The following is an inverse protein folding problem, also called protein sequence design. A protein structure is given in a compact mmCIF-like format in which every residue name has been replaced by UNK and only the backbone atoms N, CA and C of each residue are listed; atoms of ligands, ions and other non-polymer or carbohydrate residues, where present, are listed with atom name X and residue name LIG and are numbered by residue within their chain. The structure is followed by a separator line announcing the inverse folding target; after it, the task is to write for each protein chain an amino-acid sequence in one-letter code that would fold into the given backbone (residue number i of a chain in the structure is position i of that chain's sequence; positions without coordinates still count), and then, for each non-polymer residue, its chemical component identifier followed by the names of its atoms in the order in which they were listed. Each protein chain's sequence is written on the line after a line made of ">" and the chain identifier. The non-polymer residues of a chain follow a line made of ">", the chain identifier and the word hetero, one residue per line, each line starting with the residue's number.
data_IF_431208098548
#
_entry.id   IF_431208098548
#
_cell.length_a   1.000
_cell.length_b   1.000
_cell.length_c   1.000
_cell.angle_alpha   90.00
_cell.angle_beta   90.00
_cell.angle_gamma   90.00
#
_symmetry.space_group_name_H-M   'P 1'
#
loop_
_entity.id
_entity.type
_entity.pdbx_description
1 polymer ?
#
# COMPACT_ATOMS: atom_id res chain seq x y z
N UNK A 1 23.36 25.73 9.78
CA UNK A 1 21.76 24.80 10.02
C UNK A 1 21.74 24.66 11.36
N UNK A 2 19.93 24.85 11.85
CA UNK A 2 19.55 24.86 13.13
C UNK A 2 20.12 23.14 13.72
N UNK A 3 20.58 23.02 14.81
CA UNK A 3 21.04 21.64 14.88
C UNK A 3 20.25 20.59 15.36
N UNK A 4 18.71 20.66 15.38
CA UNK A 4 17.69 20.23 15.65
C UNK A 4 17.55 19.83 14.68
N UNK A 5 17.84 20.29 13.25
CA UNK A 5 17.50 20.26 11.78
C UNK A 5 18.11 18.48 11.30
N UNK A 6 19.30 19.18 11.35
CA UNK A 6 20.24 17.65 11.50
C UNK A 6 20.18 16.28 12.47
N UNK A 7 19.59 16.93 13.37
CA UNK A 7 19.42 15.53 14.09
C UNK A 7 18.18 14.95 13.51
N UNK A 8 17.34 15.42 13.22
CA UNK A 8 16.18 14.60 12.53
C UNK A 8 16.23 14.26 11.41
N UNK A 9 17.17 15.36 10.71
CA UNK A 9 17.76 14.60 9.25
C UNK A 9 18.51 12.85 9.22
N UNK A 10 19.47 12.90 10.21
CA UNK A 10 19.98 11.56 10.42
C UNK A 10 19.27 10.50 11.41
N UNK A 11 18.23 10.85 11.85
CA UNK A 11 17.59 9.97 12.75
C UNK A 11 16.74 9.34 11.88
N UNK A 12 16.02 9.85 10.74
CA UNK A 12 15.01 9.41 10.19
C UNK A 12 15.77 8.93 8.61
N UNK A 13 17.06 9.73 8.41
CA UNK A 13 17.97 8.83 7.08
C UNK A 13 18.24 7.37 7.53
N UNK A 14 19.00 7.35 8.76
CA UNK A 14 19.06 5.86 9.29
C UNK A 14 17.79 5.34 9.28
N UNK A 15 16.89 5.52 9.65
CA UNK A 15 15.64 4.69 9.96
C UNK A 15 15.13 4.15 8.18
N UNK A 16 15.53 4.94 7.31
CA UNK A 16 15.38 5.26 5.65
C UNK A 16 16.03 4.07 5.25
N UNK A 17 17.22 4.13 5.80
CA UNK A 17 18.13 2.85 4.85
C UNK A 17 17.96 1.76 6.09
N UNK A 18 17.36 1.52 6.92
CA UNK A 18 17.15 0.33 7.73
C UNK A 18 16.12 -0.25 7.95
N UNK A 19 14.80 0.53 7.98
CA UNK A 19 13.42 0.41 8.72
C UNK A 19 12.64 -0.95 7.62
N UNK A 20 12.86 -2.07 8.61
CA UNK A 20 12.34 -3.39 7.44
C UNK A 20 10.77 -3.67 8.32
N UNK A 21 9.88 -4.44 7.56
CA UNK A 21 8.70 -4.91 8.66
C UNK A 21 7.56 -3.97 8.30
N UNK A 22 7.42 -3.19 7.44
CA UNK A 22 6.17 -2.43 7.29
C UNK A 22 5.96 -1.36 8.07
N UNK A 23 4.73 -1.19 8.40
CA UNK A 23 4.27 0.15 9.10
C UNK A 23 4.34 0.20 11.25
N UNK A 24 4.06 -0.81 11.30
CA UNK A 24 3.80 -1.15 12.71
C UNK A 24 5.53 -1.69 13.08
N UNK A 25 6.18 -2.41 12.47
CA UNK A 25 7.84 -2.58 13.04
C UNK A 25 8.30 -0.79 12.82
N UNK A 26 8.05 -0.28 11.86
CA UNK A 26 8.24 1.31 11.47
C UNK A 26 8.32 2.17 12.49
N UNK A 27 6.90 1.92 12.85
CA UNK A 27 6.32 3.06 14.21
C UNK A 27 6.74 2.57 15.38
N UNK A 28 7.34 0.89 15.62
CA UNK A 28 7.87 0.48 16.80
C UNK A 28 9.25 0.85 17.15
N UNK A 29 9.89 1.29 15.67
CA UNK A 29 11.42 1.74 15.63
C UNK A 29 11.49 3.29 16.32
N UNK A 30 10.28 3.78 15.65
CA UNK A 30 10.27 5.08 16.27
C UNK A 30 9.74 5.15 17.55
N UNK A 31 9.16 4.71 17.77
CA UNK A 31 8.69 4.25 19.44
C UNK A 31 9.96 4.52 19.93
N UNK A 32 11.00 3.30 20.08
CA UNK A 32 12.33 3.14 20.38
C UNK A 32 12.92 4.42 20.43
N UNK A 33 13.08 4.66 19.24
CA UNK A 33 14.08 6.05 19.27
C UNK A 33 13.91 7.27 19.51
N UNK A 34 12.17 7.37 19.70
CA UNK A 34 12.24 9.12 19.45
C UNK A 34 11.59 8.92 20.81
N UNK A 35 10.56 8.29 21.67
CA UNK A 35 10.34 8.13 22.60
C UNK A 35 10.73 7.92 23.83
N UNK A 36 11.55 6.71 23.68
CA UNK A 36 12.45 6.20 24.56
C UNK A 36 13.59 6.14 25.00
N UNK A 37 14.80 6.58 24.02
CA UNK A 37 15.92 6.86 23.89
C UNK A 37 16.45 8.50 23.35
N UNK A 38 15.66 9.31 22.93
CA UNK A 38 15.82 10.35 22.86
C UNK A 38 14.88 11.62 23.56
N UNK A 39 13.39 10.89 23.68
CA UNK A 39 12.53 11.80 24.62
C UNK A 39 12.21 12.97 23.28
N UNK A 40 11.79 12.61 22.60
CA UNK A 40 11.03 14.04 21.73
C UNK A 40 10.28 14.85 22.04
N UNK A 41 8.98 13.67 22.56
CA UNK A 41 7.85 13.34 23.40
C UNK A 41 7.55 12.76 24.24
N UNK A 42 6.33 12.04 24.62
CA UNK A 42 5.68 11.51 25.65
C UNK A 42 5.00 10.32 25.04
N UNK A 43 4.88 8.95 25.97
CA UNK A 43 4.59 8.23 25.33
C UNK A 43 3.07 8.77 24.96
N UNK A 44 2.17 8.92 25.46
CA UNK A 44 0.88 9.51 25.23
C UNK A 44 0.34 10.22 24.14
N UNK A 45 1.70 11.42 23.85
CA UNK A 45 1.77 12.01 22.59
C UNK A 45 1.64 11.46 21.61
N UNK A 46 3.00 10.55 21.32
CA UNK A 46 3.10 9.61 20.10
C UNK A 46 2.15 8.59 20.29
N UNK A 47 1.50 7.69 21.20
CA UNK A 47 -0.15 7.02 21.02
C UNK A 47 -1.27 8.33 20.08
N UNK A 48 -0.88 9.71 20.60
CA UNK A 48 -1.87 10.35 19.88
C UNK A 48 -1.95 10.67 18.39
N UNK A 49 -0.72 10.58 18.04
CA UNK A 49 -0.28 10.76 17.04
C UNK A 49 -0.23 9.64 15.95
N UNK A 50 -0.31 8.43 16.42
CA UNK A 50 -0.44 7.13 15.99
C UNK A 50 -2.76 7.32 15.40
N UNK A 51 -3.19 7.82 16.82
CA UNK A 51 -4.31 7.90 16.45
C UNK A 51 -5.00 9.25 15.48
N UNK A 52 -4.17 10.06 15.10
CA UNK A 52 -4.10 10.97 14.12
C UNK A 52 -4.11 10.47 12.74
N UNK A 53 -2.56 9.63 13.00
CA UNK A 53 -2.33 9.01 10.84
C UNK A 53 -3.17 7.73 10.63
N UNK A 54 -3.77 7.34 12.01
CA UNK A 54 -4.89 6.28 11.27
C UNK A 54 -6.30 6.92 10.45
N UNK A 55 -6.40 8.50 11.11
CA UNK A 55 -7.64 9.02 10.18
C UNK A 55 -7.34 10.19 8.68
N UNK A 56 -6.20 10.03 8.53
CA UNK A 56 -5.92 10.72 7.06
C UNK A 56 -5.66 10.07 6.41
N UNK A 57 -5.48 10.21 5.10
CA UNK A 57 -4.89 9.58 3.81
C UNK A 57 -3.62 9.37 4.16
N UNK A 58 -3.01 8.57 3.79
CA UNK A 58 -1.62 8.38 3.97
C UNK A 58 -0.63 6.76 4.20
N UNK A 59 0.38 6.57 4.17
CA UNK A 59 1.37 5.79 4.83
C UNK A 59 1.44 5.82 6.25
N UNK A 60 0.70 5.24 7.09
CA UNK A 60 1.10 5.39 8.81
C UNK A 60 2.13 5.95 8.86
N UNK A 61 3.17 4.94 8.67
CA UNK A 61 4.53 4.97 8.61
C UNK A 61 5.51 6.29 8.37
N UNK A 62 5.19 6.93 7.18
CA UNK A 62 5.35 8.13 6.67
C UNK A 62 5.35 8.89 7.58
N UNK A 63 4.06 9.28 7.70
CA UNK A 63 3.12 10.23 8.42
C UNK A 63 3.41 10.05 10.12
N UNK A 64 3.94 9.20 10.31
CA UNK A 64 4.34 9.36 11.69
C UNK A 64 6.16 9.81 12.04
N UNK A 65 6.64 9.66 10.59
CA UNK A 65 8.22 10.35 10.58
C UNK A 65 7.95 11.76 10.61
N UNK A 66 6.76 12.14 9.69
CA UNK A 66 6.56 13.73 9.32
C UNK A 66 5.80 14.36 10.53
N UNK A 67 5.25 13.75 11.45
CA UNK A 67 4.69 14.33 12.69
C UNK A 67 5.44 13.96 13.97
N UNK A 68 6.52 12.97 13.75
CA UNK A 68 7.47 13.36 14.56
C UNK A 68 8.80 14.27 14.65
N UNK A 69 8.94 14.48 13.01
CA UNK A 69 10.36 15.62 12.41
C UNK A 69 9.57 16.91 12.63
N UNK A 70 7.78 17.15 13.05
CA UNK A 70 7.47 18.52 13.13
C UNK A 70 7.68 18.50 14.66
N UNK A 71 7.41 17.74 15.63
CA UNK A 71 7.73 18.11 16.76
C UNK A 71 8.57 18.49 17.25
N UNK A 72 9.97 18.20 16.76
CA UNK A 72 11.30 18.38 17.39
C UNK A 72 11.82 19.13 16.16
N UNK A 73 11.33 19.83 14.97
CA UNK A 73 12.18 20.65 14.50
C UNK A 73 10.92 21.65 13.61
N UNK A 74 9.89 21.46 13.84
CA UNK A 74 8.90 22.62 13.62
C UNK A 74 8.18 22.41 11.84
N UNK A 75 7.86 22.93 11.04
CA UNK A 75 7.18 22.77 9.83
C UNK A 75 8.60 22.39 9.21
N UNK A 76 9.72 22.57 9.31
CA UNK A 76 10.76 22.66 8.47
C UNK A 76 11.50 21.06 8.80
N UNK A 77 11.20 20.49 9.88
CA UNK A 77 11.49 19.55 10.64
C UNK A 77 10.29 17.94 9.98
N UNK A 78 9.14 18.45 9.78
CA UNK A 78 8.55 17.86 9.11
C UNK A 78 9.34 17.29 7.64
N UNK A 79 9.21 18.60 6.79
CA UNK A 79 9.93 17.80 5.53
C UNK A 79 11.00 17.24 5.50
N UNK A 80 12.12 17.64 5.99
CA UNK A 80 13.52 16.85 6.49
C UNK A 80 13.19 15.78 6.62
N UNK A 81 12.53 15.45 8.44
CA UNK A 81 11.98 14.21 8.35
C UNK A 81 11.41 13.51 7.17
N UNK A 82 10.15 13.44 6.57
CA UNK A 82 9.52 13.11 5.31
C UNK A 82 10.84 12.15 4.56
N UNK A 83 11.04 13.47 4.28
CA UNK A 83 12.32 13.44 2.48
C UNK A 83 13.61 12.74 3.36
N UNK A 84 14.02 12.52 4.34
CA UNK A 84 15.07 11.73 4.67
C UNK A 84 14.96 10.30 4.59
N UNK A 85 13.44 10.17 5.03
CA UNK A 85 12.83 8.69 5.56
C UNK A 85 12.73 7.59 3.93
N UNK A 86 12.51 9.31 2.68
CA UNK A 86 11.66 8.64 1.68
C UNK A 86 12.74 8.18 0.65
N UNK A 87 14.22 9.51 0.79
CA UNK A 87 14.88 9.66 -0.30
C UNK A 87 15.69 8.03 -0.25
N UNK A 88 16.32 7.46 0.61
CA UNK A 88 16.42 6.09 0.59
C UNK A 88 16.28 5.59 -0.02
N UNK A 89 14.79 4.72 0.13
CA UNK A 89 14.10 3.81 -0.18
C UNK A 89 13.82 4.44 -1.80
N UNK A 90 13.10 5.47 -2.40
CA UNK A 90 13.16 5.51 -3.77
C UNK A 90 14.45 5.09 -4.54
N UNK A 91 15.60 5.30 -4.03
CA UNK A 91 16.80 5.44 -4.45
C UNK A 91 17.18 3.72 -5.10
N UNK A 92 17.05 3.35 -3.77
CA UNK A 92 17.26 1.67 -3.38
C UNK A 92 16.07 0.60 -4.84
N UNK A 93 15.02 1.29 -4.83
CA UNK A 93 13.92 0.85 -5.47
C UNK A 93 14.18 1.37 -6.86
N UNK A 94 14.80 2.68 -7.59
CA UNK A 94 14.81 2.98 -8.59
C UNK A 94 15.64 2.24 -9.18
N UNK A 95 16.84 2.12 -8.70
CA UNK A 95 18.10 0.57 -8.76
C UNK A 95 17.58 -0.39 -9.19
N UNK A 96 16.65 -0.98 -8.68
CA UNK A 96 15.53 -2.42 -8.73
C UNK A 96 15.24 -2.48 -9.68
N UNK A 97 14.22 -1.03 -10.25
CA UNK A 97 13.42 -0.83 -11.15
C UNK A 97 14.62 -0.66 -12.55
N UNK A 98 15.21 0.30 -12.52
CA UNK A 98 16.50 0.07 -13.71
C UNK A 98 17.19 -1.29 -14.02
N UNK A 99 17.65 -2.44 -13.43
CA UNK A 99 17.86 -3.58 -13.13
C UNK A 99 16.41 -4.58 -13.84
N UNK A 100 15.43 -4.39 -13.19
CA UNK A 100 14.10 -5.21 -13.75
C UNK A 100 13.89 -4.65 -15.25
N UNK A 101 13.56 -3.23 -15.82
CA UNK A 101 13.25 -3.15 -16.99
C UNK A 101 14.67 -3.80 -18.03
N UNK A 102 15.84 -3.26 -17.92
CA UNK A 102 16.80 -3.90 -18.33
C UNK A 102 16.82 -5.14 -18.86
N UNK A 103 16.71 -5.58 -17.02
CA UNK A 103 17.71 -6.94 -17.83
C UNK A 103 16.27 -8.46 -16.95
N UNK A 104 15.35 -8.01 -16.84
CA UNK A 104 14.15 -9.06 -16.15
C UNK A 104 14.11 -10.12 -17.72
N UNK A 105 14.26 -9.29 -18.49
CA UNK A 105 13.36 -10.53 -19.68
C UNK A 105 14.93 -11.48 -19.94
N UNK A 106 16.37 -11.86 -19.27
CA UNK A 106 17.43 -12.65 -19.96
C UNK A 106 16.31 -13.91 -19.23
N UNK A 107 16.77 -14.82 -20.11
CA UNK A 107 16.31 -16.25 -19.64
C UNK A 107 16.95 -16.75 -18.49
N UNK A 108 17.73 -16.26 -18.04
CA UNK A 108 18.82 -16.93 -17.45
C UNK A 108 17.74 -16.18 -16.00
N UNK A 109 17.03 -15.02 -16.02
CA UNK A 109 16.63 -14.04 -14.84
C UNK A 109 15.34 -14.60 -14.22
N UNK A 110 14.54 -14.63 -15.53
CA UNK A 110 13.02 -15.31 -15.88
C UNK A 110 12.46 -16.11 -14.37
N UNK A 111 13.89 -17.67 -14.09
CA UNK A 111 13.30 -18.12 -13.12
C UNK A 111 13.02 -17.92 -11.51
N UNK A 112 14.09 -16.49 -11.33
CA UNK A 112 13.69 -16.05 -10.34
C UNK A 112 12.12 -15.24 -10.09
N UNK A 113 12.40 -14.79 -11.18
CA UNK A 113 10.59 -14.10 -11.18
C UNK A 113 9.35 -15.27 -11.28
N UNK A 114 9.56 -16.31 -11.61
CA UNK A 114 8.98 -17.22 -11.69
C UNK A 114 8.50 -17.61 -10.27
N UNK A 115 9.40 -18.43 -9.30
CA UNK A 115 9.60 -18.38 -7.74
C UNK A 115 9.27 -17.03 -6.73
N UNK A 116 9.35 -15.75 -7.61
CA UNK A 116 8.41 -14.67 -6.40
C UNK A 116 7.05 -14.98 -6.82
N UNK A 117 6.62 -15.23 -7.46
CA UNK A 117 5.40 -15.30 -8.12
C UNK A 117 4.49 -15.91 -6.92
N UNK A 118 4.50 -17.08 -6.58
CA UNK A 118 3.85 -17.80 -5.68
C UNK A 118 4.14 -17.77 -4.48
N UNK A 119 4.94 -17.49 -4.17
CA UNK A 119 5.44 -16.16 -2.68
C UNK A 119 4.65 -14.95 -2.46
N UNK A 120 4.69 -14.47 -3.54
CA UNK A 120 3.82 -13.35 -3.69
C UNK A 120 2.47 -13.21 -3.09
N UNK A 121 1.84 -14.40 -3.72
CA UNK A 121 0.24 -14.95 -3.43
C UNK A 121 -0.19 -15.49 -1.84
N UNK A 122 1.25 -15.85 -1.48
CA UNK A 122 1.04 -16.28 0.20
C UNK A 122 1.30 -14.71 0.82
N UNK A 123 1.93 -13.90 0.58
CA UNK A 123 2.31 -12.81 1.07
C UNK A 123 0.79 -11.88 1.33
N UNK A 124 0.24 -11.82 0.10
CA UNK A 124 -1.15 -11.48 0.03
C UNK A 124 -2.09 -11.93 0.41
N UNK A 125 -2.20 -13.40 0.51
CA UNK A 125 -3.23 -14.32 1.32
C UNK A 125 -3.12 -13.59 3.23
N UNK A 126 -1.40 -13.17 3.46
CA UNK A 126 -1.37 -12.99 4.86
C UNK A 126 -2.29 -11.70 5.35
N UNK A 127 -2.12 -11.08 4.23
CA UNK A 127 -2.11 -9.47 4.45
C UNK A 127 -3.91 -9.87 4.45
N UNK A 128 -4.45 -10.19 3.49
CA UNK A 128 -6.27 -10.70 3.89
C UNK A 128 -6.38 -11.07 5.00
N UNK A 129 -6.06 -12.14 5.55
CA UNK A 129 -6.33 -12.66 6.82
C UNK A 129 -6.12 -11.48 7.58
N UNK A 130 -5.00 -10.89 7.92
CA UNK A 130 -4.59 -10.25 8.97
C UNK A 130 -5.64 -8.80 9.10
N UNK A 131 -6.12 -8.35 7.81
CA UNK A 131 -7.02 -7.04 7.41
C UNK A 131 -7.56 -7.38 7.57
N UNK A 132 -8.98 -8.58 6.87
CA UNK A 132 -9.85 -8.61 7.12
C UNK A 132 -10.00 -9.44 8.67
N UNK A 133 -9.54 -9.66 9.33
CA UNK A 133 -9.88 -9.60 10.67
C UNK A 133 -9.82 -8.28 11.46
N UNK A 134 -9.30 -7.02 10.92
CA UNK A 134 -9.51 -6.12 11.86
C UNK A 134 -10.55 -5.11 10.74
N UNK A 135 -11.09 -5.51 9.34
CA UNK A 135 -11.94 -4.70 8.84
C UNK A 135 -13.23 -5.04 9.10
N UNK A 136 -13.20 -6.32 9.18
CA UNK A 136 -14.77 -7.22 9.02
C UNK A 136 -15.28 -7.08 10.92
N UNK A 137 -15.73 -6.00 11.38
CA UNK A 137 -15.76 -6.03 12.62
C UNK A 137 -17.37 -6.71 13.38
N UNK A 138 -18.18 -6.92 12.26
CA UNK A 138 -19.70 -6.73 12.43
C UNK A 138 -20.27 -7.44 11.00
N UNK A 139 -21.56 -8.19 11.03
CA UNK A 139 -22.20 -8.90 9.70
C UNK A 139 -22.27 -7.81 8.63
N UNK A 140 -22.96 -7.05 9.26
CA UNK A 140 -23.12 -5.86 8.21
C UNK A 140 -21.87 -5.02 7.64
N UNK A 141 -20.56 -5.34 7.45
CA UNK A 141 -19.50 -4.75 7.29
C UNK A 141 -19.08 -6.31 6.51
N UNK A 142 -19.12 -7.83 6.87
CA UNK A 142 -19.17 -8.71 6.34
C UNK A 142 -19.59 -8.79 4.74
N UNK A 143 -21.17 -8.12 4.81
CA UNK A 143 -21.82 -8.25 3.70
C UNK A 143 -21.77 -7.38 2.69
N UNK A 144 -21.19 -5.85 3.70
CA UNK A 144 -20.54 -4.92 2.54
C UNK A 144 -19.40 -5.42 1.50
N UNK A 145 -18.58 -6.58 2.46
CA UNK A 145 -17.31 -7.19 1.60
C UNK A 145 -17.70 -8.26 0.71
N UNK A 146 -18.32 -9.23 0.86
CA UNK A 146 -18.72 -10.12 0.24
C UNK A 146 -19.67 -9.49 -1.39
N UNK A 147 -20.26 -8.80 -1.22
CA UNK A 147 -20.95 -7.36 -1.90
C UNK A 147 -19.91 -6.85 -2.93
N UNK A 148 -18.65 -6.36 -2.44
CA UNK A 148 -17.72 -5.99 -3.04
C UNK A 148 -17.08 -7.06 -4.05
N UNK A 149 -16.96 -8.22 -3.30
CA UNK A 149 -16.09 -9.03 -4.07
C UNK A 149 -17.27 -9.95 -4.92
N UNK A 150 -18.54 -9.92 -5.18
CA UNK A 150 -18.70 -10.54 -6.37
C UNK A 150 -19.16 -9.20 -7.05
N UNK A 151 -18.80 -8.38 -6.85
CA UNK A 151 -18.85 -7.02 -7.99
C UNK A 151 -17.90 -6.91 -8.98
N UNK A 152 -16.30 -7.06 -7.92
CA UNK A 152 -15.17 -7.15 -8.61
C UNK A 152 -14.99 -8.46 -9.33
N UNK A 153 -15.38 -9.81 -9.14
CA UNK A 153 -15.45 -11.36 -9.60
C UNK A 153 -16.72 -11.28 -11.10
N UNK A 154 -17.54 -10.59 -11.09
CA UNK A 154 -18.62 -10.04 -12.17
C UNK A 154 -17.97 -8.80 -13.17
N UNK A 155 -16.75 -8.49 -13.16
CA UNK A 155 -15.80 -7.46 -13.84
C UNK A 155 -15.98 -5.98 -13.70
N UNK A 156 -16.75 -5.61 -12.70
CA UNK A 156 -16.80 -4.38 -11.96
C UNK A 156 -15.48 -3.71 -11.88
N UNK A 157 -14.82 -2.46 -12.37
CA UNK A 157 -13.75 -2.04 -11.86
C UNK A 157 -13.47 -1.85 -10.18
N UNK A 158 -12.30 -2.48 -10.00
CA UNK A 158 -12.43 -2.69 -8.27
C UNK A 158 -12.16 -1.67 -7.31
N UNK A 159 -11.89 -0.04 -8.52
CA UNK A 159 -11.74 1.64 -7.72
C UNK A 159 -13.47 1.63 -7.61
N UNK A 160 -14.27 1.61 -8.71
CA UNK A 160 -15.51 1.77 -8.50
C UNK A 160 -16.15 1.39 -7.70
N UNK A 161 -15.95 -0.72 -7.05
CA UNK A 161 -16.45 -1.20 -6.05
C UNK A 161 -15.71 -0.88 -4.76
N UNK A 162 -15.09 0.20 -4.82
CA UNK A 162 -13.92 0.23 -3.53
C UNK A 162 -14.35 1.43 -2.91
N UNK A 163 -14.25 2.76 -3.63
CA UNK A 163 -15.02 4.17 -3.45
C UNK A 163 -16.49 4.10 -3.84
N UNK A 164 -17.47 3.87 -4.72
CA UNK A 164 -18.65 3.98 -4.69
C UNK A 164 -19.13 2.79 -3.41
N UNK A 165 -18.90 1.77 -3.14
CA UNK A 165 -19.35 0.80 -2.27
C UNK A 165 -18.85 1.26 -0.85
N UNK A 166 -17.94 2.03 -0.95
CA UNK A 166 -16.73 2.42 0.63
C UNK A 166 -17.84 3.38 1.12
N UNK A 167 -18.21 4.73 0.31
CA UNK A 167 -18.55 5.41 0.76
C UNK A 167 -20.18 5.56 0.62
N UNK A 168 -21.31 4.95 -0.14
CA UNK A 168 -22.58 5.03 -0.19
C UNK A 168 -22.69 3.65 1.04
N UNK A 169 -22.30 2.73 0.76
CA UNK A 169 -22.30 1.62 2.10
C UNK A 169 -21.82 2.01 3.32
N UNK A 170 -20.73 3.20 3.23
CA UNK A 170 -20.66 4.22 5.16
C UNK A 170 -21.56 5.11 5.15
N UNK A 171 -22.13 5.32 4.12
CA UNK A 171 -23.69 6.86 4.36
C UNK A 171 -24.60 5.53 5.09
N UNK A 172 -24.82 4.83 4.25
CA UNK A 172 -26.16 3.66 4.17
C UNK A 172 -25.73 3.27 5.42
N UNK A 173 -24.92 2.87 6.26
CA UNK A 173 -24.88 2.67 7.50
C UNK A 173 -24.59 3.23 8.54
N UNK A 174 -24.67 4.69 8.05
CA UNK A 174 -24.65 5.53 9.24
C UNK A 174 -25.75 6.08 9.55
N UNK A 175 -26.87 6.09 8.24
CA UNK A 175 -28.33 6.36 8.46
C UNK A 175 -29.21 5.74 9.12
N UNK A 176 -28.66 4.06 8.64
CA UNK A 176 -29.60 3.11 9.82
C UNK A 176 -28.54 3.04 10.85
N UNK A 177 -27.82 3.55 11.66
CA UNK A 177 -27.45 3.10 13.08
C UNK A 177 -27.95 4.36 13.43
N UNK A 178 -28.93 5.51 13.17
CA UNK A 178 -29.46 6.18 13.49
C UNK A 178 -30.35 6.26 13.54
N UNK A 179 -31.05 4.85 13.20
CA UNK A 179 -32.67 4.63 13.51
C UNK A 179 -33.63 5.86 12.78
N UNK A 180 -32.70 6.31 11.71
CA UNK A 180 -33.43 6.78 10.50
C UNK A 180 -33.75 6.09 9.61
N UNK A 181 -34.80 5.37 9.36
CA UNK A 181 -35.33 4.88 8.29
C UNK A 181 -35.14 5.15 7.15
N UNK A 182 -33.77 4.47 6.32
CA UNK A 182 -33.74 4.52 4.94
C UNK A 182 -34.88 4.08 4.31
N UNK A 183 -36.18 4.21 3.82
CA UNK A 183 -37.07 3.37 3.33
C UNK A 183 -37.02 3.44 1.84
N UNK A 184 -35.94 4.31 1.46
CA UNK A 184 -36.13 4.37 -0.15
C UNK A 184 -33.99 3.37 -0.58
N UNK A 185 -34.99 2.35 -0.75
CA UNK A 185 -33.81 1.34 -1.58
C UNK A 185 -33.67 2.30 -2.88
N UNK A 186 -32.54 3.25 -3.42
CA UNK A 186 -31.89 3.64 -4.03
C UNK A 186 -31.28 3.03 -5.21
N UNK A 187 -31.59 2.61 -6.49
CA UNK A 187 -31.36 1.64 -7.30
C UNK A 187 -29.71 2.44 -7.57
N UNK A 188 -28.67 1.27 -7.62
CA UNK A 188 -27.34 1.62 -7.61
C UNK A 188 -27.43 2.05 -9.09
N UNK A 189 -26.78 3.04 -9.72
CA UNK A 189 -26.67 3.47 -10.95
C UNK A 189 -25.15 2.23 -11.06
N UNK A 190 -25.10 1.57 -11.69
CA UNK A 190 -23.91 0.52 -12.33
C UNK A 190 -23.57 1.04 -13.66
N UNK A 191 -22.94 2.66 -13.15
CA UNK A 191 -21.71 2.59 -14.12
C UNK A 191 -21.07 1.38 -14.38
N UNK A 192 -21.32 1.06 -15.72
CA UNK A 192 -21.10 -0.19 -16.86
C UNK A 192 -20.13 0.77 -17.43
N UNK A 193 -18.88 1.20 -17.00
CA UNK A 193 -17.57 1.97 -18.12
C UNK A 193 -17.17 0.94 -19.00
N UNK A 194 -16.94 0.98 -19.86
CA UNK A 194 -16.54 0.04 -21.64
C UNK A 194 -15.00 -0.07 -20.93
N UNK A 195 -14.84 -1.86 -21.00
CA UNK A 195 -13.57 -2.14 -21.01
C UNK A 195 -12.97 -1.65 -22.43
N UNK A 196 -11.56 -1.03 -22.36
CA UNK A 196 -10.67 -0.36 -23.20
C UNK A 196 -9.97 -1.35 -23.67
N UNK A 197 -9.98 -1.69 -25.04
CA UNK A 197 -9.08 -2.53 -25.14
C UNK A 197 -6.99 -2.58 -25.02
N UNK A 198 -6.17 -3.31 -24.93
CA UNK A 198 -5.14 -3.44 -24.56
C UNK A 198 -4.55 -2.39 -26.01
N UNK A 199 -3.36 -1.68 -25.95
CA UNK A 199 -2.92 -1.17 -26.59
C UNK A 199 -1.02 -1.43 -26.10
N UNK A 200 -0.69 -1.88 -26.44
CA UNK A 200 0.99 -2.08 -25.95
C UNK A 200 1.47 -0.66 -25.72
N UNK A 201 2.43 -0.72 -23.83
CA UNK A 201 2.48 -0.27 -23.33
C UNK A 201 3.41 1.49 -24.27
N UNK A 202 2.71 2.45 -24.55
CA UNK A 202 3.24 3.79 -24.84
C UNK A 202 3.96 4.40 -23.30
N UNK A 203 5.04 5.19 -23.62
CA UNK A 203 5.66 5.59 -22.21
C UNK A 203 5.06 7.26 -22.03
N UNK A 204 4.40 6.57 -20.55
CA UNK A 204 3.16 7.84 -20.30
C UNK A 204 4.01 9.19 -20.12
N UNK A 205 3.11 10.00 -20.41
CA UNK A 205 4.09 11.19 -20.04
C UNK A 205 3.82 11.71 -18.28
N UNK A 206 4.87 12.19 -17.55
CA UNK A 206 5.09 12.29 -16.35
C UNK A 206 4.14 13.11 -15.87
N UNK A 207 3.41 13.90 -15.96
CA UNK A 207 2.50 14.73 -15.91
C UNK A 207 1.08 13.29 -15.64
N UNK A 208 0.81 12.68 -16.30
CA UNK A 208 -0.06 11.74 -16.01
C UNK A 208 -0.21 10.53 -15.19
N UNK A 209 1.39 10.42 -15.10
CA UNK A 209 1.30 9.50 -14.00
C UNK A 209 1.22 10.18 -12.96
N UNK A 210 2.41 11.77 -12.80
CA UNK A 210 2.08 12.74 -11.50
C UNK A 210 0.71 12.46 -11.12
N UNK A 211 -0.65 12.79 -11.58
CA UNK A 211 -1.87 12.86 -11.42
C UNK A 211 -2.50 11.59 -10.94
N UNK A 212 -2.19 10.22 -11.86
CA UNK A 212 -2.55 9.13 -11.52
C UNK A 212 -1.71 9.01 -9.62
N UNK A 213 -0.53 9.10 -9.16
CA UNK A 213 -0.26 8.75 -8.06
C UNK A 213 -0.58 9.55 -7.41
N UNK A 214 -1.01 10.83 -7.75
CA UNK A 214 -1.84 12.07 -6.93
C UNK A 214 -2.73 11.80 -6.42
N UNK A 215 -3.86 11.46 -7.35
CA UNK A 215 -5.19 10.45 -7.00
C UNK A 215 -4.89 9.41 -6.09
N UNK A 216 -3.96 8.35 -6.22
CA UNK A 216 -3.72 7.51 -5.18
C UNK A 216 -3.49 7.46 -3.61
N UNK A 217 -2.03 8.57 -4.04
CA UNK A 217 -1.85 9.15 -2.77
C UNK A 217 -2.86 10.08 -1.39
N UNK A 218 -3.49 10.78 -2.49
CA UNK A 218 -4.76 11.20 -1.92
C UNK A 218 -5.63 10.09 -0.84
N UNK A 219 -5.98 9.32 -1.77
CA UNK A 219 -7.16 8.24 -1.13
C UNK A 219 -6.87 6.90 -0.32
N UNK A 220 -5.12 7.02 -0.49
CA UNK A 220 -4.49 5.78 0.32
C UNK A 220 -5.04 5.90 1.93
N UNK A 221 -5.42 4.51 2.60
CA UNK A 221 -5.95 4.58 3.91
C UNK A 221 -4.89 3.69 4.59
N UNK A 222 -4.14 3.49 5.16
CA UNK A 222 -3.90 2.36 6.03
C UNK A 222 -2.10 2.00 5.59
N UNK A 223 -2.40 0.91 5.70
CA UNK A 223 -0.86 -0.25 5.58
C UNK A 223 -0.06 -0.41 4.13
N UNK A 224 0.78 -0.95 3.76
CA UNK A 224 1.27 -0.84 2.15
C UNK A 224 0.39 -2.50 1.72
N UNK A 225 -0.51 -2.90 2.40
CA UNK A 225 -1.26 -3.56 1.34
C UNK A 225 -2.41 -3.36 1.16
N UNK A 226 -2.91 -2.07 1.14
CA UNK A 226 -3.48 -1.67 0.88
C UNK A 226 -3.78 -0.81 -0.31
N UNK A 227 -2.62 -0.54 -0.72
CA UNK A 227 -1.79 0.32 -2.08
C UNK A 227 -1.91 -0.78 -3.33
N UNK A 228 -1.79 -1.84 -3.00
CA UNK A 228 -2.19 -3.15 -3.39
C UNK A 228 -3.34 -3.01 -4.88
N UNK A 229 -4.39 -2.93 -3.62
CA UNK A 229 -5.92 -2.83 -4.10
C UNK A 229 -6.01 -1.52 -5.18
N UNK A 230 -5.54 -0.01 -4.85
CA UNK A 230 -5.63 1.02 -4.98
C UNK A 230 -4.74 0.88 -6.71
N UNK A 231 -3.36 0.34 -6.77
CA UNK A 231 -2.64 0.57 -7.61
C UNK A 231 -2.93 -0.17 -9.12
N UNK A 232 -3.63 -1.36 -8.43
CA UNK A 232 -4.28 -2.99 -9.07
C UNK A 232 -5.62 -2.15 -10.05
N UNK A 233 -6.39 -1.62 -9.33
CA UNK A 233 -7.90 -0.79 -9.96
C UNK A 233 -7.30 0.65 -10.88
N UNK A 234 -6.09 1.22 -10.28
CA UNK A 234 -5.84 2.05 -11.39
C UNK A 234 -4.76 2.34 -12.33
N UNK A 235 -4.17 1.60 -12.46
CA UNK A 235 -3.41 0.99 -13.20
C UNK A 235 -3.30 -0.10 -14.48
N UNK A 236 -3.73 -1.38 -13.39
CA UNK A 236 -3.55 -2.34 -14.30
C UNK A 236 -5.02 -2.46 -15.09
N UNK A 237 -6.49 -1.89 -14.00
CA UNK A 237 -7.77 -2.45 -14.76
C UNK A 237 -7.63 -1.15 -15.68
N UNK A 238 -6.93 -0.29 -16.19
CA UNK A 238 -6.91 0.91 -16.86
C UNK A 238 -5.65 1.00 -18.03
N UNK A 239 -5.28 -0.43 -17.99
CA UNK A 239 -3.86 -1.16 -19.04
C UNK A 239 -2.62 -0.51 -19.25
N UNK A 240 -2.37 0.38 -17.97
CA UNK A 240 -1.33 0.57 -17.98
C UNK A 240 -0.15 -0.21 -17.88
N UNK A 241 -0.21 -0.83 -16.36
CA UNK A 241 0.16 -1.97 -16.08
C UNK A 241 -0.19 -3.87 -16.42
N UNK A 242 0.67 -3.69 -16.03
CA UNK A 242 0.14 -6.17 -16.34
C UNK A 242 0.16 -6.07 -15.00
N UNK A 243 -0.89 -6.96 -13.96
CA UNK A 243 -0.97 -7.76 -13.14
C UNK A 243 0.91 -8.07 -12.37
N UNK A 244 1.43 -8.84 -12.95
CA UNK A 244 3.12 -9.26 -12.96
C UNK A 244 3.73 -7.67 -12.34
N UNK A 245 3.93 -6.95 -13.54
CA UNK A 245 4.74 -5.66 -13.18
C UNK A 245 3.79 -5.28 -12.05
N UNK A 246 3.01 -5.32 -11.63
CA UNK A 246 2.32 -4.76 -10.33
C UNK A 246 2.71 -5.35 -9.37
N UNK A 247 2.99 -6.60 -9.32
CA UNK A 247 3.18 -7.52 -8.05
C UNK A 247 4.79 -6.93 -8.30
N UNK A 248 5.63 -7.43 -9.21
CA UNK A 248 7.06 -7.31 -9.01
C UNK A 248 7.40 -5.70 -8.03
N UNK A 249 6.62 -4.88 -8.74
CA UNK A 249 6.67 -3.82 -8.08
C UNK A 249 6.43 -3.84 -6.73
N UNK A 250 5.79 -4.71 -6.14
CA UNK A 250 4.79 -4.50 -4.71
C UNK A 250 6.44 -4.97 -4.20
N UNK A 251 6.38 -6.51 -4.75
CA UNK A 251 8.06 -7.00 -4.15
C UNK A 251 9.35 -6.13 -3.86
N UNK A 252 9.52 -5.32 -4.76
CA UNK A 252 10.55 -4.26 -4.92
C UNK A 252 10.33 -3.40 -3.74
N UNK A 253 9.33 -3.14 -3.63
CA UNK A 253 8.99 -2.05 -2.74
C UNK A 253 8.54 -2.51 -1.33
N UNK A 254 8.29 -3.85 -0.86
CA UNK A 254 8.98 -4.29 0.42
C UNK A 254 10.10 -4.83 0.35
N UNK A 255 10.96 -5.27 -0.46
CA UNK A 255 12.29 -5.40 -0.42
C UNK A 255 13.58 -4.44 -0.24
N UNK A 256 12.61 -3.37 -0.33
CA UNK A 256 13.17 -1.87 -0.06
C UNK A 256 13.03 -1.42 1.68
N UNK A 257 14.47 -1.06 2.50
CA UNK A 257 13.70 0.02 3.31
C UNK A 257 13.02 0.94 3.36
N UNK A 258 12.67 1.31 4.52
CA UNK A 258 11.40 2.54 4.43
C UNK A 258 10.01 2.26 3.32
N UNK A 259 9.64 3.43 3.55
CA UNK A 259 8.31 2.86 2.94
C UNK A 259 7.82 2.13 1.58
N UNK A 260 6.97 1.08 1.79
CA UNK A 260 6.38 0.51 0.80
C UNK A 260 5.88 1.49 -0.23
N UNK A 261 5.23 2.26 0.06
CA UNK A 261 4.93 3.33 -1.45
C UNK A 261 6.06 3.50 -2.03
N UNK A 262 7.29 3.22 -1.79
CA UNK A 262 8.44 3.08 -2.77
C UNK A 262 8.10 2.42 -4.17
N UNK A 263 7.21 1.19 -4.01
CA UNK A 263 6.75 0.92 -5.04
C UNK A 263 6.22 1.60 -6.10
N UNK A 264 5.38 2.77 -5.87
CA UNK A 264 5.33 4.01 -7.22
C UNK A 264 6.35 4.55 -8.02
N UNK A 265 7.75 4.54 -7.41
CA UNK A 265 8.87 5.08 -7.37
C UNK A 265 9.40 3.77 -9.05
N UNK A 266 9.22 2.67 -8.58
CA UNK A 266 9.54 1.47 -9.58
C UNK A 266 8.64 1.63 -10.78
N UNK A 267 7.18 1.14 -10.41
CA UNK A 267 6.02 1.61 -11.48
C UNK A 267 6.18 2.98 -12.49
N UNK A 268 6.49 3.88 -11.50
CA UNK A 268 6.91 5.30 -12.45
C UNK A 268 7.93 4.97 -13.02
N UNK A 269 8.89 4.29 -13.27
CA UNK A 269 10.62 3.85 -13.61
C UNK A 269 9.44 2.67 -15.11
N UNK A 270 8.81 1.94 -14.92
CA UNK A 270 8.39 1.34 -16.28
C UNK A 270 7.44 1.48 -17.00
N UNK A 271 6.50 2.78 -16.12
CA UNK A 271 6.10 4.16 -17.29
C UNK A 271 6.39 4.74 -17.99
N UNK A 272 7.51 5.39 -17.77
CA UNK A 272 8.19 7.05 -17.73
C UNK A 272 9.14 6.85 -17.58
N UNK A 273 10.14 5.97 -16.94
CA UNK A 273 11.46 6.38 -16.99
C UNK A 273 11.83 6.70 -15.42
N UNK A 274 13.41 7.42 -15.32
CA UNK A 274 13.42 8.20 -14.64
C UNK A 274 12.59 9.24 -14.10
N UNK A 275 12.34 10.06 -15.21
CA UNK A 275 11.21 10.95 -15.00
C UNK A 275 9.57 10.40 -14.62
N UNK A 276 9.38 9.74 -14.79
CA UNK A 276 8.47 8.67 -14.34
C UNK A 276 8.74 8.23 -13.06
N UNK A 277 9.35 7.76 -12.79
CA UNK A 277 9.35 7.67 -11.33
C UNK A 277 9.55 9.19 -10.00
N UNK A 278 10.15 10.16 -10.54
CA UNK A 278 10.24 11.43 -9.90
C UNK A 278 8.70 11.60 -9.85
N UNK A 279 8.09 11.45 -10.78
CA UNK A 279 6.44 12.30 -10.78
C UNK A 279 5.90 11.10 -10.07
N UNK A 280 5.76 9.80 -10.24
CA UNK A 280 5.10 8.68 -9.41
C UNK A 280 5.50 9.13 -8.00
N UNK A 281 6.70 9.10 -7.73
CA UNK A 281 6.75 9.26 -6.04
C UNK A 281 6.56 10.48 -5.32
N UNK A 282 6.85 11.93 -6.60
CA UNK A 282 6.20 12.92 -5.81
C UNK A 282 4.66 13.22 -5.99
N UNK A 283 3.90 12.49 -7.13
CA UNK A 283 2.45 12.48 -6.71
C UNK A 283 2.26 11.36 -5.28
N UNK A 284 2.17 10.56 -5.20
CA UNK A 284 1.94 9.68 -3.70
C UNK A 284 2.05 10.64 -2.55
N UNK A 285 3.50 10.91 -2.39
CA UNK A 285 3.95 11.53 -1.29
C UNK A 285 3.60 12.79 -0.55
N UNK A 286 3.21 13.74 -1.72
CA UNK A 286 3.02 15.09 -2.06
C UNK A 286 1.59 14.97 -1.00
N UNK A 287 0.51 14.45 -1.07
CA UNK A 287 -0.71 14.59 -0.09
C UNK A 287 -0.21 14.60 0.86
N UNK A 288 0.51 13.05 1.33
CA UNK A 288 0.93 13.11 2.83
C UNK A 288 1.45 14.02 3.61
N UNK A 289 2.61 14.59 2.78
CA UNK A 289 2.72 16.04 3.50
C UNK A 289 1.81 16.99 3.81
N UNK A 290 1.00 17.19 2.87
CA UNK A 290 0.25 18.37 3.00
C UNK A 290 -0.73 18.17 3.98
N UNK A 291 -1.30 16.56 4.01
CA UNK A 291 -2.41 16.71 5.19
C UNK A 291 -1.81 16.60 6.58
N UNK A 292 -0.58 16.25 6.73
CA UNK A 292 0.21 15.98 8.01
C UNK A 292 0.28 17.66 8.35
N UNK A 293 1.42 18.58 7.38
CA UNK A 293 1.29 20.16 7.63
C UNK A 293 -0.43 20.26 8.17
N UNK A 294 -1.48 21.15 7.20
CA UNK A 294 -3.07 20.83 7.49
C UNK A 294 -3.43 20.46 8.17
N UNK A 295 -3.94 19.09 8.32
CA UNK A 295 -4.93 18.48 8.78
C UNK A 295 -4.66 18.38 10.34
N UNK A 296 -3.79 18.43 10.96
CA UNK A 296 -3.33 18.92 12.83
C UNK A 296 -4.39 19.70 13.26
N UNK A 297 -4.54 20.64 13.17
CA UNK A 297 -5.81 21.41 13.63
C UNK A 297 -7.40 20.70 13.83
N UNK A 298 -7.42 19.57 12.30
CA UNK A 298 -8.87 19.12 12.29
C UNK A 298 -9.56 17.63 13.14
N UNK A 299 -7.79 16.95 13.66
CA UNK A 299 -8.35 15.45 13.67
C UNK A 299 -9.24 15.53 15.12
N UNK A 300 -9.23 16.34 16.21
CA UNK A 300 -9.99 16.23 17.57
C UNK A 300 -11.55 16.31 16.57
N UNK A 301 -11.88 17.15 15.71
CA UNK A 301 -12.91 16.62 14.67
C UNK A 301 -13.08 15.62 14.02
N UNK A 302 -12.00 15.42 12.83
CA UNK A 302 -12.68 13.65 12.30
C UNK A 302 -12.70 12.95 13.03
N UNK A 303 -11.74 12.76 14.17
CA UNK A 303 -11.91 11.76 15.42
C UNK A 303 -13.09 11.69 16.01
N UNK A 304 -14.15 12.35 16.18
CA UNK A 304 -15.78 12.56 16.99
C UNK A 304 -16.71 12.30 15.45
N UNK A 305 -16.52 12.29 14.40
CA UNK A 305 -17.37 12.03 13.46
C UNK A 305 -17.66 10.64 13.11
N UNK A 306 -18.79 9.74 13.64
CA UNK A 306 -19.31 8.99 13.16
C UNK A 306 -19.48 8.83 11.88
N UNK A 307 -19.74 9.32 10.77
CA UNK A 307 -19.96 9.39 9.59
C UNK A 307 -18.56 8.63 8.90
N UNK A 308 -17.54 9.78 9.09
CA UNK A 308 -16.02 9.69 8.79
C UNK A 308 -15.95 8.43 9.20
N UNK A 309 -16.17 7.43 10.13
CA UNK A 309 -15.10 6.46 10.83
C UNK A 309 -16.41 5.28 9.73
N UNK A 310 -17.52 5.26 9.74
CA UNK A 310 -18.54 4.83 9.29
C UNK A 310 -17.75 4.12 7.81
N UNK A 311 -17.75 5.25 7.11
CA UNK A 311 -17.04 5.45 5.54
C UNK A 311 -16.05 4.41 5.33
N UNK A 312 -14.75 5.08 6.14
CA UNK A 312 -13.87 4.50 6.49
C UNK A 312 -13.80 2.89 6.92
N UNK A 313 -14.46 2.60 8.05
CA UNK A 313 -14.86 1.27 8.00
C UNK A 313 -15.29 0.41 6.84
N UNK A 314 -16.03 0.92 5.60
CA UNK A 314 -16.55 0.59 4.80
C UNK A 314 -15.67 0.64 3.39
N UNK A 315 -14.62 1.24 3.49
CA UNK A 315 -13.41 0.99 2.47
C UNK A 315 -12.47 0.09 2.64
N UNK A 316 -12.26 0.47 4.17
CA UNK A 316 -11.58 -0.98 4.33
C UNK A 316 -11.89 -2.60 3.73
N UNK A 317 -12.92 -2.29 4.22
CA UNK A 317 -13.64 -3.75 4.21
C UNK A 317 -13.68 -3.91 2.51
N UNK A 318 -14.02 -3.04 1.82
CA UNK A 318 -14.09 -3.06 0.20
C UNK A 318 -12.47 -3.35 -0.29
N UNK A 319 -11.90 -2.40 0.27
CA UNK A 319 -10.24 -3.24 0.22
C UNK A 319 -9.72 -4.67 0.08
N UNK A 320 -10.29 -4.85 1.37
CA UNK A 320 -9.72 -6.42 1.72
C UNK A 320 -10.84 -7.19 0.52
N UNK A 321 -12.10 -6.96 0.63
CA UNK A 321 -13.02 -7.75 -0.43
C UNK A 321 -12.04 -7.45 -2.30
N UNK A 322 -11.46 -6.98 -2.61
CA UNK A 322 -10.69 -6.09 -3.89
C UNK A 322 -9.26 -7.42 -3.71
N UNK A 323 -8.39 -7.17 -2.41
CA UNK A 323 -7.74 -7.93 -2.46
C UNK A 323 -7.67 -9.27 -2.33
N UNK A 324 -8.90 -10.34 -2.10
CA UNK A 324 -9.20 -11.18 -2.40
C UNK A 324 -9.87 -12.24 -4.02
N UNK A 325 -10.31 -10.90 -4.22
CA UNK A 325 -10.52 -10.76 -6.11
C UNK A 325 -9.30 -10.76 -6.61
N UNK A 326 -8.64 -10.02 -6.84
CA UNK A 326 -7.18 -10.13 -7.28
C UNK A 326 -6.50 -10.99 -7.00
N UNK A 327 -6.53 -11.84 -5.39
CA UNK A 327 -5.87 -12.70 -5.15
C UNK A 327 -6.31 -13.76 -6.14
N UNK A 328 -7.41 -14.60 -6.22
CA UNK A 328 -7.95 -15.47 -6.71
C UNK A 328 -7.93 -15.45 -8.16
N UNK A 329 -7.84 -14.18 -9.11
CA UNK A 329 -7.45 -14.19 -10.66
C UNK A 329 -5.88 -14.27 -10.60
N UNK A 330 -5.00 -13.65 -9.71
CA UNK A 330 -3.54 -14.17 -9.32
C UNK A 330 -3.25 -15.66 -9.31
N UNK A 331 -4.29 -16.29 -8.32
CA UNK A 331 -4.08 -17.49 -8.26
C UNK A 331 -4.35 -18.56 -9.36
N UNK A 332 -4.85 -17.42 -10.52
CA UNK A 332 -5.19 -18.62 -11.68
C UNK A 332 -3.63 -18.96 -12.48
N UNK A 333 -2.77 -17.88 -12.81
CA UNK A 333 -1.88 -16.84 -13.90
C UNK A 333 -0.61 -17.50 -13.11
N UNK A 334 -0.73 -17.70 -11.78
CA UNK A 334 0.64 -17.87 -10.70
C UNK A 334 0.75 -19.12 -10.44
N UNK A 335 -0.16 -20.30 -10.42
CA UNK A 335 -0.15 -21.38 -9.90
C UNK A 335 -0.27 -22.72 -11.06
N UNK A 336 0.60 -22.51 -12.44
CA UNK A 336 0.49 -23.39 -13.45
C UNK A 336 1.05 -25.03 -13.74
N UNK A 337 2.30 -24.83 -13.05
CA UNK A 337 2.57 -26.02 -12.31
C UNK A 337 3.28 -26.62 -10.99
N UNK A 338 3.56 -27.93 -10.78
CA UNK A 338 3.77 -28.66 -9.67
C UNK A 338 4.89 -28.02 -9.13
N UNK A 339 6.03 -27.20 -9.57
CA UNK A 339 6.87 -26.21 -9.07
C UNK A 339 6.50 -25.12 -8.30
N UNK A 340 5.48 -24.15 -8.66
CA UNK A 340 4.55 -23.53 -8.36
C UNK A 340 3.79 -23.68 -7.22
N UNK A 341 3.33 -24.54 -6.77
CA UNK A 341 2.61 -25.03 -5.88
C UNK A 341 3.32 -25.57 -4.52
N UNK A 342 4.97 -26.28 -5.35
CA UNK A 342 6.10 -26.65 -4.04
C UNK A 342 6.17 -25.02 -3.40
N UNK A 343 6.65 -23.95 -3.86
CA UNK A 343 6.55 -22.70 -3.67
C UNK A 343 5.80 -22.58 -2.68
N UNK A 344 4.69 -22.46 -3.38
CA UNK A 344 3.56 -21.90 -2.50
C UNK A 344 3.47 -22.55 -1.36
N UNK A 345 3.34 -23.73 -0.87
CA UNK A 345 3.25 -24.60 0.07
C UNK A 345 4.03 -24.55 1.41
N UNK A 346 5.55 -23.75 0.63
CA UNK A 346 6.69 -24.22 1.79
C UNK A 346 6.57 -22.44 2.09
N UNK A 347 6.67 -21.72 0.96
CA UNK A 347 6.49 -20.05 1.54
C UNK A 347 5.10 -19.99 2.52
N UNK A 348 3.69 -20.65 2.18
CA UNK A 348 2.56 -20.88 3.44
C UNK A 348 2.67 -21.19 4.63
N UNK A 349 3.91 -22.43 4.50
CA UNK A 349 4.49 -22.80 5.61
C UNK A 349 5.28 -22.04 6.53
N UNK A 350 6.22 -21.42 6.10
CA UNK A 350 7.12 -20.65 6.88
C UNK A 350 6.16 -19.15 7.30
N UNK A 351 5.23 -18.34 6.77
CA UNK A 351 4.77 -17.46 6.58
C UNK A 351 3.66 -17.26 7.51
N UNK A 352 3.23 -19.00 8.09
CA UNK A 352 2.22 -19.14 8.78
C UNK A 352 2.80 -19.88 10.18
N UNK A 353 3.41 -20.65 9.73
CA UNK A 353 4.41 -21.32 11.06
C UNK A 353 5.37 -20.40 12.19
N UNK A 354 5.90 -19.58 11.38
CA UNK A 354 6.67 -18.64 11.18
C UNK A 354 6.39 -17.21 11.61
N UNK A 355 5.92 -16.90 12.93
CA UNK A 355 4.89 -15.28 12.69
C UNK A 355 5.88 -14.26 12.78
N UNK A 356 6.95 -14.44 12.10
CA UNK A 356 8.13 -13.00 12.62
C UNK A 356 8.82 -13.09 11.03
N UNK A 357 8.74 -14.05 10.42
CA UNK A 357 9.30 -13.95 9.27
C UNK A 357 8.92 -12.90 8.48
N UNK A 358 10.24 -11.69 7.88
CA UNK A 358 9.74 -10.74 7.61
C UNK A 358 9.64 -11.13 5.69
N UNK A 359 8.51 -10.54 4.69
CA UNK A 359 8.08 -10.94 3.54
C UNK A 359 9.37 -10.91 2.53
N UNK A 360 10.37 -10.33 3.16
CA UNK A 360 11.72 -10.49 2.32
C UNK A 360 12.27 -11.80 1.82
N UNK A 361 12.54 -12.42 3.05
CA UNK A 361 12.66 -13.76 3.26
C UNK A 361 12.06 -14.46 2.31
N UNK A 362 10.70 -14.09 2.48
CA UNK A 362 9.98 -15.09 2.18
C UNK A 362 10.18 -15.07 0.17
N UNK A 363 10.07 -13.67 -0.12
CA UNK A 363 10.42 -13.33 -2.06
C UNK A 363 12.17 -14.16 -2.13
N UNK A 364 13.04 -13.84 -1.19
CA UNK A 364 14.18 -14.93 -1.61
C UNK A 364 14.37 -16.01 -2.08
N UNK A 365 13.44 -16.71 -0.48
CA UNK A 365 13.47 -17.75 -0.74
C UNK A 365 12.43 -18.71 -1.80
N UNK A 366 11.25 -17.91 -2.33
CA UNK A 366 10.83 -17.72 -3.68
C UNK A 366 11.60 -17.82 -4.94
N UNK A 367 12.10 -16.60 -5.06
CA UNK A 367 13.20 -16.55 -6.09
C UNK A 367 14.04 -17.24 -6.54
N UNK A 368 14.74 -18.26 -5.58
CA UNK A 368 15.99 -19.24 -5.18
C UNK A 368 15.52 -20.40 -5.29
N UNK A 369 14.18 -20.84 -4.71
CA UNK A 369 13.56 -22.07 -5.32
C UNK A 369 12.85 -21.94 -7.09
N UNK A 370 12.71 -20.98 -7.48
CA UNK A 370 12.34 -20.28 -8.40
C UNK A 370 13.62 -21.11 -9.28
N UNK A 371 14.88 -20.45 -9.54
CA UNK A 371 16.10 -20.87 -10.00
C UNK A 371 16.52 -21.78 -9.85
N UNK A 372 16.26 -22.90 -8.85
CA UNK A 372 16.57 -24.32 -8.32
C UNK A 372 15.73 -25.10 -8.62
N UNK A 373 14.67 -24.89 -9.18
CA UNK A 373 13.61 -25.77 -9.86
C UNK A 373 13.84 -25.77 -11.12
N UNK A 374 14.06 -24.89 -11.81
CA UNK A 374 14.19 -24.57 -13.22
C UNK A 374 15.53 -25.74 -13.78
N UNK A 375 16.63 -26.39 -13.40
CA UNK A 375 17.40 -27.41 -13.35
C UNK A 375 16.72 -28.85 -13.32
N UNK A 376 15.77 -28.60 -12.91
CA UNK A 376 14.33 -29.66 -12.60
C UNK A 376 13.66 -30.08 -13.72
#
# INVERSE_FOLDING_TARGET
>A
MNSKIIEVAKVFFKLGCFAFGGPAAHIGMMQDEIVHKRKWMSEQHFLDLIGATNLIPGPNSTEMTMHCGYERAGRVGLFVAGLSFIVPAIIITGILAYFYVNYGHLPKINPFFQGIKPAVLVIILSAVIKLGKKAIKGTDLAIIGVFVLLLCLLGVSEITALLVVGIIGGLIRFFINQNKVVSSLLPIPLLIEATNFYNKAEFLMPSKIFLIFLKVGSVLYGSGYVLFAYLDAELVSNGFLSHQGLMDAIAAGQFTPGPVLSTATFIGFQLGGVSGSIAATSGIFIPSFLFVLFVQPFIPKLQKSKLFRSILDCINVAAVAVMVAVMFEMGKTSITDWKSILILLISGLLTFYYKKLNSIYLILIGSLLGYVLSFI
#
